data_IF_216576850469
#
_entry.id   IF_216576850469
#
_cell.length_a   1.000
_cell.length_b   1.000
_cell.length_c   1.000
_cell.angle_alpha   90.00
_cell.angle_beta   90.00
_cell.angle_gamma   90.00
#
_symmetry.space_group_name_H-M   'P 1'
#
loop_
_entity.id
_entity.type
_entity.pdbx_description
1 polymer ?
#
# COMPACT_ATOMS: atom_id res chain seq x y z
N UNK A 1 -0.70 32.97 33.88
CA UNK A 1 0.53 31.21 34.26
C UNK A 1 -0.03 30.10 34.44
N UNK A 2 -1.87 30.07 34.33
CA UNK A 2 -2.31 29.07 34.06
C UNK A 2 -1.94 28.15 32.50
N UNK A 3 -2.01 29.04 31.60
CA UNK A 3 -1.96 28.62 30.31
C UNK A 3 -0.68 28.00 29.53
N UNK A 4 0.83 28.46 30.22
CA UNK A 4 1.92 28.14 29.89
C UNK A 4 2.15 26.67 30.71
N UNK A 5 1.75 26.59 31.56
CA UNK A 5 1.83 25.21 32.36
C UNK A 5 0.78 24.24 31.98
N UNK A 6 -0.39 24.28 31.41
CA UNK A 6 -1.24 23.23 30.35
C UNK A 6 -0.10 22.90 28.97
N UNK A 7 0.24 23.74 28.29
CA UNK A 7 1.02 23.63 27.00
C UNK A 7 2.24 23.09 26.77
N UNK A 8 2.81 22.96 28.01
CA UNK A 8 4.43 22.45 28.65
C UNK A 8 4.03 20.75 28.98
N UNK A 9 2.61 21.14 29.29
CA UNK A 9 2.30 19.17 29.87
C UNK A 9 2.09 18.71 28.88
N UNK A 10 0.95 19.33 27.71
CA UNK A 10 0.52 18.75 26.52
C UNK A 10 1.54 18.86 25.68
N UNK A 11 2.82 19.32 25.38
CA UNK A 11 4.00 19.15 25.05
C UNK A 11 4.39 17.92 25.22
N UNK A 12 5.20 17.70 26.30
CA UNK A 12 5.52 16.46 27.20
C UNK A 12 4.76 15.30 26.68
N UNK A 13 3.73 15.26 26.93
CA UNK A 13 2.80 14.24 26.27
C UNK A 13 3.15 13.65 24.94
N UNK A 14 3.04 15.08 23.95
CA UNK A 14 3.00 14.64 22.56
C UNK A 14 4.75 13.95 22.58
N UNK A 15 5.65 14.78 22.98
CA UNK A 15 7.07 13.93 22.59
C UNK A 15 7.11 12.99 23.34
N UNK A 16 6.20 12.44 24.67
CA UNK A 16 6.45 10.79 24.68
C UNK A 16 5.44 10.53 24.09
N UNK A 17 4.36 10.62 23.37
CA UNK A 17 4.34 9.73 22.16
C UNK A 17 4.90 9.68 20.58
N UNK A 18 5.39 10.63 20.73
CA UNK A 18 6.24 10.37 19.43
C UNK A 18 7.64 9.88 19.78
N UNK A 19 8.21 9.43 21.16
CA UNK A 19 9.26 8.55 22.26
C UNK A 19 8.33 7.11 21.87
N UNK A 20 7.95 7.39 22.23
CA UNK A 20 6.76 5.63 22.36
C UNK A 20 6.65 5.28 20.93
N UNK A 21 6.38 5.50 19.86
CA UNK A 21 6.52 5.35 18.78
C UNK A 21 7.25 5.20 18.00
N UNK A 22 8.66 6.05 18.35
CA UNK A 22 9.62 5.44 18.00
C UNK A 22 10.43 4.06 18.51
N UNK A 23 10.32 4.08 19.61
CA UNK A 23 10.55 2.91 20.28
C UNK A 23 9.63 1.25 20.19
N UNK A 24 8.19 1.16 20.10
CA UNK A 24 7.42 0.76 19.21
C UNK A 24 8.20 0.48 18.06
N UNK A 25 8.20 1.09 16.65
CA UNK A 25 8.81 0.88 15.85
C UNK A 25 10.20 0.58 15.83
N UNK A 26 10.89 0.51 16.91
CA UNK A 26 12.47 -0.29 17.02
C UNK A 26 12.11 -1.83 17.39
N UNK A 27 11.19 -1.93 18.60
CA UNK A 27 10.98 -3.22 18.52
C UNK A 27 10.20 -3.74 17.73
N UNK A 28 9.46 -3.85 16.85
CA UNK A 28 8.90 -5.30 16.01
C UNK A 28 9.91 -5.49 14.59
N UNK A 29 9.84 -6.70 14.69
CA UNK A 29 10.34 -7.21 13.62
C UNK A 29 10.18 -7.05 11.99
N UNK A 30 11.34 -7.03 11.60
CA UNK A 30 11.44 -6.11 10.00
C UNK A 30 10.25 -6.85 9.02
N UNK A 31 10.39 -8.43 9.22
CA UNK A 31 8.98 -8.82 8.50
C UNK A 31 7.49 -9.04 9.00
N UNK A 32 7.58 -8.56 9.65
CA UNK A 32 6.39 -8.64 10.38
C UNK A 32 5.86 -7.43 10.12
N UNK A 33 6.63 -5.98 10.60
CA UNK A 33 6.10 -4.73 9.68
C UNK A 33 5.40 -4.75 8.26
N UNK A 34 6.23 -5.43 7.55
CA UNK A 34 6.09 -5.78 5.70
C UNK A 34 4.77 -6.45 5.50
N UNK A 35 4.86 -7.92 6.61
CA UNK A 35 3.72 -8.67 6.72
C UNK A 35 2.14 -7.99 7.56
N UNK A 36 2.55 -6.54 8.04
CA UNK A 36 1.29 -5.93 8.39
C UNK A 36 0.44 -5.15 7.11
N UNK A 37 1.30 -4.29 6.24
CA UNK A 37 0.91 -3.15 5.35
C UNK A 37 0.48 -4.47 3.78
N UNK A 38 1.08 -5.28 3.91
CA UNK A 38 0.37 -6.66 2.65
C UNK A 38 -0.92 -6.75 3.03
N UNK A 39 -0.97 -7.26 4.97
CA UNK A 39 -2.13 -7.83 5.59
C UNK A 39 -3.40 -6.84 5.26
N UNK A 40 -2.92 -5.52 5.58
CA UNK A 40 -3.65 -4.43 5.69
C UNK A 40 -4.42 -4.17 3.87
N UNK A 41 -3.66 -4.18 3.54
CA UNK A 41 -3.80 -3.87 1.65
C UNK A 41 -5.09 -5.30 1.39
N UNK A 42 -4.21 -6.41 1.90
CA UNK A 42 -5.16 -7.67 1.93
C UNK A 42 -6.50 -7.24 2.48
N UNK A 43 -6.87 -7.36 3.51
CA UNK A 43 -8.01 -6.88 4.36
C UNK A 43 -8.72 -6.06 3.79
N UNK A 44 -8.58 -4.69 2.87
CA UNK A 44 -9.37 -3.53 2.22
C UNK A 44 -9.70 -4.85 1.35
N UNK A 45 -9.34 -5.35 0.20
CA UNK A 45 -9.50 -6.08 -0.81
C UNK A 45 -11.07 -6.83 -0.50
N UNK A 46 -12.27 -6.05 -1.35
CA UNK A 46 -13.42 -7.00 -0.23
C UNK A 46 -13.83 -7.32 0.83
N UNK A 47 -13.50 -6.32 1.41
CA UNK A 47 -13.33 -5.68 3.03
C UNK A 47 -14.45 -5.14 3.12
N UNK A 48 -15.10 -5.08 4.11
CA UNK A 48 -16.26 -3.90 4.68
C UNK A 48 -16.20 -2.53 3.60
N UNK A 49 -15.68 -2.18 2.91
CA UNK A 49 -16.00 -1.11 2.08
C UNK A 49 -15.94 -1.85 0.74
N UNK A 50 -16.07 -3.15 0.45
CA UNK A 50 -15.81 -4.08 -0.64
C UNK A 50 -15.15 -3.33 -2.06
N UNK A 51 -13.46 -2.86 -1.36
CA UNK A 51 -12.89 -2.21 -2.45
C UNK A 51 -12.66 -3.51 -3.36
N UNK A 52 -12.25 -2.69 -4.70
CA UNK A 52 -11.18 -3.41 -5.15
C UNK A 52 -9.76 -3.52 -5.37
N UNK A 53 -9.41 -4.10 -6.06
CA UNK A 53 -7.60 -4.85 -5.93
C UNK A 53 -6.83 -2.80 -6.13
N UNK A 54 -6.91 -2.04 -7.48
CA UNK A 54 -6.25 -0.78 -7.50
C UNK A 54 -7.11 -0.05 -5.49
N UNK A 55 -8.03 -0.02 -5.72
CA UNK A 55 -8.68 0.78 -4.23
C UNK A 55 -8.25 0.00 -3.00
N UNK A 56 -7.57 -0.88 -2.53
CA UNK A 56 -7.01 -1.54 -1.91
C UNK A 56 -5.64 -1.41 -1.48
N UNK A 57 -5.02 -1.42 -2.66
CA UNK A 57 -3.59 -0.48 -2.32
C UNK A 57 -3.57 0.62 -1.94
N UNK A 58 -4.23 1.69 -3.21
CA UNK A 58 -4.39 2.98 -2.36
C UNK A 58 -4.62 3.59 -0.92
N UNK A 59 -5.67 2.65 -0.62
CA UNK A 59 -6.59 2.78 0.97
C UNK A 59 -4.83 2.04 1.82
N UNK A 60 -4.02 0.81 1.35
CA UNK A 60 -3.51 0.43 2.43
C UNK A 60 -2.26 1.69 2.57
N UNK A 61 -1.85 1.97 1.58
CA UNK A 61 -0.80 3.16 1.33
C UNK A 61 -1.26 4.86 1.32
N UNK A 62 -2.74 5.03 1.88
CA UNK A 62 -2.87 6.68 1.66
C UNK A 62 -2.17 7.44 2.64
N UNK A 63 -1.67 7.22 4.19
CA UNK A 63 -0.59 8.19 4.79
C UNK A 63 0.42 8.46 4.14
N UNK A 64 1.07 7.55 3.34
CA UNK A 64 2.07 7.31 3.19
C UNK A 64 2.76 7.78 1.73
N UNK A 65 1.17 7.88 0.70
CA UNK A 65 1.40 8.87 -0.50
C UNK A 65 0.64 9.77 -0.43
N UNK A 66 0.35 10.62 0.69
CA UNK A 66 -1.06 11.54 1.10
C UNK A 66 -1.96 11.29 -0.11
N UNK A 67 -2.77 10.11 -0.10
CA UNK A 67 -3.99 10.10 -1.37
C UNK A 67 -5.10 10.53 -0.50
N UNK A 68 -5.88 11.15 -1.42
CA UNK A 68 -7.12 11.82 -0.64
C UNK A 68 -8.20 10.07 -0.82
N UNK A 69 -9.57 10.49 0.09
CA UNK A 69 -10.76 9.03 0.18
C UNK A 69 -11.02 9.37 -1.56
N UNK A 70 -11.07 10.72 -2.33
CA UNK A 70 -11.77 11.01 -3.53
C UNK A 70 -10.70 9.96 -4.52
N UNK A 71 -9.39 10.30 -4.48
CA UNK A 71 -8.55 9.39 -5.68
C UNK A 71 -8.70 7.77 -4.94
N UNK A 72 -8.93 7.70 -3.80
CA UNK A 72 -9.47 6.30 -3.81
C UNK A 72 -11.02 5.64 -4.36
N UNK A 73 -11.59 6.39 -4.59
CA UNK A 73 -13.31 6.65 -4.56
C UNK A 73 -12.85 6.36 -6.76
N UNK A 74 -12.13 7.64 -7.12
CA UNK A 74 -12.16 7.21 -8.57
C UNK A 74 -11.29 6.13 -9.34
N UNK A 75 -10.39 5.44 -8.32
CA UNK A 75 -10.06 4.21 -8.61
C UNK A 75 -10.71 3.10 -8.52
N UNK A 76 -12.32 2.73 -8.09
CA UNK A 76 -13.16 1.78 -8.17
C UNK A 76 -13.32 1.32 -9.72
N UNK A 77 -13.09 2.06 -10.86
CA UNK A 77 -13.13 2.02 -12.21
C UNK A 77 -12.33 0.74 -12.80
N UNK A 78 -11.16 1.17 -12.01
CA UNK A 78 -10.00 -0.09 -12.13
C UNK A 78 -10.08 -1.57 -11.93
N UNK A 79 -10.86 -1.89 -11.15
CA UNK A 79 -11.33 -2.91 -11.16
C UNK A 79 -11.39 -4.14 -12.09
N UNK A 80 -11.05 -5.41 -11.47
CA UNK A 80 -11.21 -6.27 -12.51
C UNK A 80 -10.79 -6.43 -14.08
N UNK A 81 -9.86 -5.82 -14.35
CA UNK A 81 -8.76 -5.42 -15.64
C UNK A 81 -8.93 -4.61 -16.62
N UNK A 82 -9.96 -3.50 -16.18
CA UNK A 82 -10.77 -2.43 -15.80
C UNK A 82 -9.55 -1.13 -16.14
N UNK A 83 -8.63 -1.47 -15.82
CA UNK A 83 -6.92 -0.47 -16.19
C UNK A 83 -7.00 -0.03 -17.21
N UNK A 84 -6.20 0.94 -17.77
CA UNK A 84 -5.34 1.07 -19.32
C UNK A 84 -4.52 -0.39 -19.84
N UNK A 85 -4.85 -0.97 -20.60
CA UNK A 85 -4.25 -1.98 -21.24
C UNK A 85 -5.06 -3.55 -20.90
N UNK A 86 -5.64 -3.25 -19.78
CA UNK A 86 -6.09 -4.54 -19.14
C UNK A 86 -5.61 -5.00 -18.03
N UNK A 87 -4.47 -3.68 -17.19
CA UNK A 87 -3.50 -4.33 -16.28
C UNK A 87 -4.25 -4.30 -14.65
N UNK A 88 -3.33 -5.24 -14.31
CA UNK A 88 -4.05 -5.72 -12.70
C UNK A 88 -4.24 -4.40 -12.13
N UNK A 89 -5.30 -4.20 -11.77
CA UNK A 89 -5.73 -3.01 -10.82
C UNK A 89 -4.96 -2.30 -9.33
N UNK A 90 -4.48 -3.58 -8.78
CA UNK A 90 -3.21 -3.39 -8.15
C UNK A 90 -1.67 -2.80 -8.54
N UNK A 91 -1.44 -3.52 -9.71
CA UNK A 91 0.00 -3.29 -10.14
C UNK A 91 0.00 -1.84 -10.38
N UNK A 92 -1.49 -1.51 -11.38
CA UNK A 92 -1.21 -0.10 -12.36
C UNK A 92 -1.47 1.12 -11.10
N UNK A 93 -2.19 0.74 -9.64
CA UNK A 93 -2.33 1.40 -8.67
C UNK A 93 -0.61 1.84 -8.27
N UNK A 94 -0.23 0.92 -7.97
CA UNK A 94 1.10 0.96 -7.57
C UNK A 94 1.98 1.37 -8.43
N UNK A 95 1.76 1.52 -9.92
CA UNK A 95 2.69 2.24 -10.83
C UNK A 95 2.46 3.96 -11.13
N UNK A 96 1.47 3.85 -10.46
CA UNK A 96 0.71 5.60 -10.13
C UNK A 96 1.36 6.41 -9.21
N UNK A 97 1.53 5.17 -7.95
CA UNK A 97 2.33 5.68 -6.73
C UNK A 97 3.93 5.88 -7.11
N UNK A 98 4.60 5.49 -7.91
CA UNK A 98 6.01 5.37 -7.71
C UNK A 98 6.16 6.22 -9.09
N UNK A 99 6.88 7.13 -8.72
CA UNK A 99 7.12 8.50 -9.74
C UNK A 99 8.66 8.01 -10.28
N UNK A 100 9.46 7.44 -9.92
CA UNK A 100 10.55 6.93 -10.36
C UNK A 100 10.37 5.78 -11.10
N UNK A 101 10.66 5.69 -12.83
CA UNK A 101 9.96 5.46 -13.57
C UNK A 101 11.10 3.66 -13.52
N UNK A 102 12.62 3.44 -13.38
CA UNK A 102 12.77 2.34 -12.89
C UNK A 102 12.42 1.71 -11.87
N UNK A 103 12.25 2.32 -11.04
CA UNK A 103 11.74 1.02 -9.20
C UNK A 103 9.77 0.61 -10.26
N UNK A 104 9.76 1.55 -11.10
CA UNK A 104 8.26 1.36 -11.84
C UNK A 104 8.44 -0.08 -12.27
N UNK A 105 9.12 0.19 -13.03
CA UNK A 105 9.79 -1.12 -13.81
C UNK A 105 10.41 -2.48 -13.52
N UNK A 106 10.95 -2.29 -12.30
CA UNK A 106 11.35 -2.84 -11.44
C UNK A 106 10.33 -3.67 -10.68
N UNK A 107 9.38 -3.15 -10.08
CA UNK A 107 7.94 -3.79 -9.28
C UNK A 107 7.25 -4.63 -10.07
N UNK A 108 7.14 -4.04 -11.68
CA UNK A 108 6.32 -4.41 -12.80
C UNK A 108 6.62 -6.15 -12.96
N UNK A 109 8.15 -5.95 -12.94
CA UNK A 109 9.08 -6.59 -13.38
C UNK A 109 8.91 -7.94 -12.40
N UNK A 110 9.04 -7.66 -11.09
CA UNK A 110 8.99 -8.97 -9.78
C UNK A 110 7.54 -9.28 -10.28
N UNK A 111 6.67 -8.27 -10.12
CA UNK A 111 5.20 -8.76 -10.65
C UNK A 111 4.79 -9.64 -11.11
N UNK A 112 5.11 -9.67 -12.43
CA UNK A 112 5.47 -10.68 -13.58
C UNK A 112 5.49 -11.60 -13.28
N UNK A 113 7.05 -11.68 -13.42
CA UNK A 113 7.68 -12.91 -12.83
C UNK A 113 6.61 -13.61 -11.49
N UNK A 114 6.54 -13.16 -11.16
CA UNK A 114 5.34 -14.00 -9.76
C UNK A 114 4.02 -14.25 -9.97
N UNK A 115 3.39 -13.67 -11.07
CA UNK A 115 2.09 -13.60 -11.66
C UNK A 115 1.71 -14.42 -12.95
N UNK A 116 3.26 -14.40 -13.81
CA UNK A 116 3.12 -15.11 -14.76
C UNK A 116 2.95 -14.08 -16.32
N UNK A 117 1.58 -12.61 -15.75
CA UNK A 117 1.34 -11.90 -16.81
C UNK A 117 1.63 -10.56 -16.11
N UNK A 118 1.27 -9.43 -16.87
CA UNK A 118 0.66 -8.26 -16.40
C UNK A 118 -0.73 -7.79 -16.34
N UNK A 119 -1.55 -8.51 -17.13
CA UNK A 119 -3.03 -7.70 -17.53
C UNK A 119 -3.91 -9.50 -16.52
N UNK A 120 -4.87 -8.61 -16.15
CA UNK A 120 -6.00 -9.11 -15.33
C UNK A 120 -6.12 -10.57 -15.71
N UNK A 121 -6.47 -10.42 -17.04
CA UNK A 121 -7.10 -11.77 -17.87
C UNK A 121 -6.68 -12.58 -17.76
N UNK A 122 -5.22 -12.84 -18.66
CA UNK A 122 -3.86 -13.60 -18.37
C UNK A 122 -3.37 -14.15 -16.89
N UNK A 123 -3.28 -13.33 -15.67
CA UNK A 123 -2.99 -13.36 -14.98
C UNK A 123 -4.01 -14.46 -14.17
N UNK A 124 -5.37 -14.30 -14.27
CA UNK A 124 -6.45 -15.29 -14.01
C UNK A 124 -6.60 -16.43 -14.83
N UNK A 125 -5.81 -16.44 -15.74
CA UNK A 125 -6.30 -17.87 -16.82
C UNK A 125 -4.91 -18.66 -16.71
N UNK A 126 -3.63 -17.96 -16.00
CA UNK A 126 -2.94 -19.26 -15.67
C UNK A 126 -2.92 -19.41 -14.47
N UNK A 127 -4.19 -19.10 -13.15
CA UNK A 127 -4.15 -19.66 -12.27
C UNK A 127 -2.83 -19.44 -11.31
N UNK A 128 -1.91 -18.97 -11.49
CA UNK A 128 -0.73 -18.89 -10.67
C UNK A 128 -0.90 -17.95 -9.47
N UNK A 129 -1.48 -16.90 -9.44
CA UNK A 129 -1.89 -16.05 -8.57
C UNK A 129 -3.54 -15.22 -8.74
N UNK A 130 -4.19 -15.78 -7.49
CA UNK A 130 -5.52 -15.11 -7.12
C UNK A 130 -5.59 -13.60 -7.15
N UNK A 131 -6.20 -12.64 -7.13
CA UNK A 131 -6.61 -11.38 -7.28
C UNK A 131 -6.06 -10.77 -5.01
N UNK A 132 -6.24 -11.79 -4.42
CA UNK A 132 -5.76 -11.65 -2.99
C UNK A 132 -4.51 -11.05 -3.36
N UNK A 133 -3.92 -12.53 -3.72
CA UNK A 133 -2.29 -12.65 -3.70
C UNK A 133 -1.30 -11.33 -5.00
N UNK A 134 -1.81 -11.08 -5.60
CA UNK A 134 -1.79 -10.20 -6.45
C UNK A 134 -1.73 -8.44 -5.73
N UNK A 135 -2.78 -8.36 -4.54
CA UNK A 135 -2.51 -7.31 -3.90
C UNK A 135 -1.53 -7.98 -2.95
N UNK A 136 -1.59 -9.03 -2.60
CA UNK A 136 -0.02 -9.05 -1.05
C UNK A 136 1.16 -8.91 -1.91
N UNK A 137 1.47 -9.45 -3.22
CA UNK A 137 2.71 -9.09 -3.85
C UNK A 137 3.15 -8.02 -4.12
N UNK A 138 2.12 -7.27 -4.93
CA UNK A 138 2.33 -5.85 -4.95
C UNK A 138 2.25 -4.98 -3.59
N UNK A 139 2.04 -5.52 -2.56
CA UNK A 139 1.91 -4.30 -1.02
C UNK A 139 3.83 -4.46 -0.83
N UNK A 140 3.93 -5.73 -0.93
CA UNK A 140 5.42 -6.56 -0.29
C UNK A 140 6.36 -5.73 -1.41
N UNK A 141 5.93 -5.34 -2.55
CA UNK A 141 7.06 -4.44 -3.34
C UNK A 141 7.53 -3.10 -3.24
N UNK A 142 5.81 -2.45 -2.60
CA UNK A 142 5.24 -1.20 -2.60
C UNK A 142 6.25 -1.04 -1.12
N UNK A 143 6.86 -1.59 -0.18
CA UNK A 143 7.05 -1.54 1.31
C UNK A 143 8.69 -1.81 0.82
N UNK A 144 9.23 -2.33 -0.06
CA UNK A 144 10.63 -2.05 -0.37
C UNK A 144 11.13 -0.94 -0.99
N UNK A 145 10.31 -0.68 -1.84
CA UNK A 145 9.87 1.11 -2.36
C UNK A 145 9.95 2.00 -0.96
N UNK A 146 9.13 1.86 -0.41
CA UNK A 146 9.46 2.97 0.74
C UNK A 146 10.31 2.65 1.43
N UNK A 147 11.42 1.74 2.17
CA UNK A 147 12.04 1.62 2.45
C UNK A 147 13.53 2.36 1.93
N UNK A 148 14.15 2.03 0.42
CA UNK A 148 15.09 2.91 -0.51
C UNK A 148 14.56 4.58 -0.73
N UNK A 149 13.68 4.64 -0.42
CA UNK A 149 13.05 5.95 0.27
C UNK A 149 13.83 7.00 1.10
N UNK A 150 14.31 6.33 2.50
CA UNK A 150 14.15 6.93 3.71
C UNK A 150 16.34 6.89 3.96
#
# INVERSE_FOLDING_TARGET
>A
MYLYSMILQLQGCYEYNVKIRRIIKSMYNKSMYNKMKSKVAVSYYRGKENFNCAQAILKAYQEDFNITDQQILEYKKFGGGKAEGGVCGALFAAKKLIHNEDISNHVEQHFSKAAGAITCREILSLKQLSCHKCVENIAESLDEYLKGKK
#
